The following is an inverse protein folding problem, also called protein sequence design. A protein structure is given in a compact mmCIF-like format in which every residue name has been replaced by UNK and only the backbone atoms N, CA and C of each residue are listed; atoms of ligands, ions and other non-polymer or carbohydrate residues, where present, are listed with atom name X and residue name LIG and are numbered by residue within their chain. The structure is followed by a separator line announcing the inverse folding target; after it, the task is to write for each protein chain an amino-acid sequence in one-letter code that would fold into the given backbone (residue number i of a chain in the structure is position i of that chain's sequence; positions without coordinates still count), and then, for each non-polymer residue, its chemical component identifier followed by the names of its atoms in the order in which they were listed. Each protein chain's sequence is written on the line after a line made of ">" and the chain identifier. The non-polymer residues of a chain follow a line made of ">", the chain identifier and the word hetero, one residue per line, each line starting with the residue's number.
data_IF_504148099921
#
_entry.id   IF_504148099921
#
_cell.length_a   1.000
_cell.length_b   1.000
_cell.length_c   1.000
_cell.angle_alpha   90.00
_cell.angle_beta   90.00
_cell.angle_gamma   90.00
#
_symmetry.space_group_name_H-M   'P 1'
#
loop_
_entity.id
_entity.type
_entity.pdbx_description
1 polymer ?
#
# COMPACT_ATOMS: atom_id res chain seq x y z
N UNK A 1 27.19 -1.27 -17.74
CA UNK A 1 25.55 -0.45 -17.51
C UNK A 1 25.57 0.96 -17.18
N UNK A 2 25.17 2.00 -17.53
CA UNK A 2 25.12 3.44 -17.30
C UNK A 2 24.31 3.58 -16.67
N UNK A 3 24.66 4.16 -15.32
CA UNK A 3 23.40 4.69 -13.90
C UNK A 3 23.44 6.29 -14.36
N UNK A 4 22.60 6.92 -14.35
CA UNK A 4 22.06 8.36 -14.41
C UNK A 4 21.05 8.60 -13.33
N UNK A 5 21.93 9.15 -12.12
CA UNK A 5 21.04 9.63 -11.00
C UNK A 5 21.71 10.89 -10.83
N UNK A 6 20.86 11.78 -9.85
CA UNK A 6 21.40 12.87 -8.77
C UNK A 6 22.27 12.89 -7.97
N UNK A 7 21.84 11.38 -7.09
CA UNK A 7 22.95 10.99 -6.19
C UNK A 7 23.77 10.14 -6.36
N UNK A 8 25.49 10.23 -6.90
CA UNK A 8 25.67 8.97 -7.48
C UNK A 8 26.63 8.41 -6.41
N UNK A 9 27.08 8.83 -5.47
CA UNK A 9 27.69 8.81 -4.12
C UNK A 9 26.69 7.88 -3.00
N UNK A 10 25.31 8.04 -3.11
CA UNK A 10 24.70 7.17 -2.25
C UNK A 10 24.80 5.50 -2.52
N UNK A 11 25.15 5.08 -1.34
CA UNK A 11 25.63 3.69 -0.79
C UNK A 11 24.92 2.81 -1.66
N UNK A 12 23.18 2.96 -1.97
CA UNK A 12 22.29 1.75 -2.94
C UNK A 12 23.22 1.96 -4.08
N UNK A 13 23.37 3.25 -4.89
CA UNK A 13 23.75 3.50 -6.24
C UNK A 13 25.10 2.60 -6.49
N UNK A 14 25.89 2.53 -5.44
CA UNK A 14 27.56 2.50 -5.54
C UNK A 14 27.04 0.64 -6.08
N UNK A 15 26.22 0.60 -4.69
CA UNK A 15 26.47 -1.45 -5.12
C UNK A 15 25.36 -1.87 -5.66
N UNK A 16 24.82 -0.95 -6.26
CA UNK A 16 24.37 -1.71 -7.45
C UNK A 16 25.06 -1.39 -8.82
N UNK A 17 25.67 -0.21 -8.83
CA UNK A 17 26.73 0.10 -10.14
C UNK A 17 27.79 -0.85 -9.77
N UNK A 18 28.23 -2.27 -9.01
CA UNK A 18 28.74 -3.16 -8.80
C UNK A 18 28.27 -4.33 -9.21
N UNK A 19 27.49 -4.31 -9.24
CA UNK A 19 26.48 -6.03 -8.93
C UNK A 19 26.73 -6.36 -7.62
N UNK A 20 26.85 -5.67 -6.52
CA UNK A 20 27.07 -5.83 -5.35
C UNK A 20 26.02 -6.19 -4.84
N UNK A 21 24.85 -7.15 -5.01
CA UNK A 21 23.58 -7.70 -4.67
C UNK A 21 23.80 -7.52 -2.17
N UNK A 22 25.08 -8.60 -1.63
CA UNK A 22 25.18 -8.50 -0.29
C UNK A 22 25.27 -6.91 0.24
N UNK A 23 26.21 -6.05 -0.23
CA UNK A 23 26.26 -4.66 0.24
C UNK A 23 24.73 -3.62 -0.38
N UNK A 24 23.94 -3.75 -1.14
CA UNK A 24 22.89 -3.66 -1.14
C UNK A 24 21.76 -3.38 0.18
N UNK A 25 21.53 -5.01 0.00
CA UNK A 25 20.79 -5.69 1.04
C UNK A 25 21.05 -5.12 2.53
N UNK A 26 22.61 -4.75 2.81
CA UNK A 26 23.06 -4.82 4.24
C UNK A 26 22.34 -3.46 4.52
N UNK A 27 23.18 -2.81 3.45
CA UNK A 27 22.29 -0.92 3.35
C UNK A 27 20.49 -0.91 3.53
N UNK A 28 19.78 -1.66 3.09
CA UNK A 28 18.48 -1.22 2.27
C UNK A 28 17.65 -1.84 3.42
N UNK A 29 18.05 -3.36 3.78
CA UNK A 29 17.16 -4.06 4.80
C UNK A 29 16.96 -3.44 6.53
N UNK A 30 17.56 -2.74 7.12
CA UNK A 30 17.16 -2.72 8.56
C UNK A 30 16.82 -0.76 8.32
N UNK A 31 16.88 -0.20 7.14
CA UNK A 31 16.16 1.01 7.04
C UNK A 31 14.50 0.67 6.79
N UNK A 32 14.01 -1.15 5.82
CA UNK A 32 13.09 -1.21 5.72
C UNK A 32 12.44 -1.66 7.07
N UNK A 33 13.05 -2.44 8.10
CA UNK A 33 12.93 -3.01 9.05
C UNK A 33 12.36 -1.92 9.72
N UNK A 34 13.02 -0.86 10.26
CA UNK A 34 12.68 0.26 11.01
C UNK A 34 11.75 0.83 10.38
N UNK A 35 11.28 1.20 9.15
CA UNK A 35 10.11 2.01 8.90
C UNK A 35 8.80 0.97 8.48
N UNK A 36 9.39 -0.25 8.91
CA UNK A 36 8.14 -1.22 8.88
C UNK A 36 7.55 -1.89 7.48
N UNK A 37 8.23 -1.60 6.65
CA UNK A 37 8.09 -1.95 5.27
C UNK A 37 8.27 -3.83 5.00
N UNK A 38 7.72 -5.07 4.29
CA UNK A 38 7.93 -5.43 3.64
C UNK A 38 9.89 -5.72 3.46
N UNK A 39 10.40 -6.79 3.83
CA UNK A 39 10.00 -7.91 4.17
C UNK A 39 9.66 -8.15 5.67
N UNK A 40 10.45 -7.11 6.43
CA UNK A 40 9.76 -6.99 8.02
C UNK A 40 8.42 -7.10 8.17
N UNK A 41 7.53 -6.90 7.73
CA UNK A 41 6.56 -6.54 8.12
C UNK A 41 5.27 -6.63 6.90
N UNK A 42 4.41 -7.60 7.15
CA UNK A 42 3.56 -7.92 5.84
C UNK A 42 2.37 -6.62 5.81
N UNK A 43 2.06 -6.82 4.22
CA UNK A 43 1.60 -5.01 4.07
C UNK A 43 0.33 -5.53 2.86
N UNK A 44 -1.04 -5.28 3.36
CA UNK A 44 -2.36 -5.17 2.74
C UNK A 44 -2.44 -4.08 2.15
N UNK A 45 -2.99 -3.92 0.89
CA UNK A 45 -3.15 -2.85 0.19
C UNK A 45 -4.95 -3.22 -0.04
N UNK A 46 -5.64 -1.83 0.06
CA UNK A 46 -7.37 -1.77 -0.28
C UNK A 46 -7.02 -1.11 -1.37
N UNK A 47 -7.80 -1.82 -2.59
CA UNK A 47 -7.76 -0.48 -3.46
C UNK A 47 -9.06 -0.43 -3.78
N UNK A 48 -9.46 0.93 -4.70
CA UNK A 48 -11.15 1.35 -4.35
C UNK A 48 -10.77 2.19 -6.26
N UNK A 49 -11.87 1.86 -6.83
CA UNK A 49 -11.72 2.25 -8.06
C UNK A 49 -13.31 2.45 -9.01
N UNK A 50 -13.20 3.51 -8.83
CA UNK A 50 -14.83 3.95 -9.74
C UNK A 50 -14.68 5.00 -11.08
N UNK A 51 -15.62 5.58 -11.89
CA UNK A 51 -15.82 6.33 -12.77
C UNK A 51 -15.72 7.44 -12.60
N UNK A 52 -16.27 8.11 -11.41
CA UNK A 52 -16.45 9.00 -10.98
C UNK A 52 -15.50 9.37 -10.02
N UNK A 53 -15.00 10.60 -9.60
CA UNK A 53 -13.73 10.97 -8.49
C UNK A 53 -14.00 11.22 -7.33
N UNK A 54 -16.36 11.62 -6.87
CA UNK A 54 -16.67 12.05 -5.71
C UNK A 54 -16.73 10.68 -5.25
N UNK A 55 -17.09 9.46 -5.99
CA UNK A 55 -17.74 8.33 -5.53
C UNK A 55 -16.58 7.26 -4.86
N UNK A 56 -15.27 7.79 -5.34
CA UNK A 56 -14.33 6.60 -5.11
C UNK A 56 -13.81 7.32 -3.68
N UNK A 57 -13.49 8.57 -3.38
CA UNK A 57 -12.61 9.41 -2.78
C UNK A 57 -14.26 9.14 -1.79
N UNK A 58 -14.98 9.44 -1.51
CA UNK A 58 -16.12 9.29 -0.51
C UNK A 58 -16.22 8.32 -0.03
N UNK A 59 -16.21 7.01 -0.46
CA UNK A 59 -15.79 5.71 0.29
C UNK A 59 -14.84 5.04 0.41
N UNK A 60 -13.59 5.41 0.04
CA UNK A 60 -12.28 5.52 0.96
C UNK A 60 -12.30 6.20 2.12
N UNK A 61 -13.05 7.45 1.89
CA UNK A 61 -12.92 8.01 3.07
C UNK A 61 -13.76 7.20 4.19
N UNK A 62 -14.82 6.73 4.02
CA UNK A 62 -15.70 6.10 4.79
C UNK A 62 -15.09 5.03 5.23
N UNK A 63 -14.03 4.16 3.98
CA UNK A 63 -13.21 3.04 4.49
C UNK A 63 -12.50 3.19 5.73
N UNK A 64 -11.64 4.31 5.46
CA UNK A 64 -10.62 4.30 5.94
C UNK A 64 -11.06 4.66 7.42
N UNK A 65 -12.11 5.42 7.96
CA UNK A 65 -12.29 5.87 9.17
C UNK A 65 -12.67 4.36 9.87
N UNK A 66 -13.33 3.64 9.13
CA UNK A 66 -13.99 2.13 9.60
C UNK A 66 -12.61 1.92 9.77
N UNK A 67 -11.56 1.50 9.05
CA UNK A 67 -10.34 0.80 9.45
C UNK A 67 -9.52 1.61 9.96
N UNK A 68 -9.40 2.93 10.62
CA UNK A 68 -9.35 3.63 11.56
C UNK A 68 -9.79 3.36 13.04
N UNK A 69 -10.91 2.90 12.59
CA UNK A 69 -12.07 2.45 14.15
C UNK A 69 -11.86 0.99 14.45
N UNK A 70 -11.29 0.35 13.59
CA UNK A 70 -10.74 -1.16 14.45
C UNK A 70 -9.70 -1.88 14.07
N UNK A 71 -8.78 -1.29 13.33
CA UNK A 71 -7.46 -1.93 13.29
C UNK A 71 -6.71 -0.45 13.62
N UNK A 72 -6.00 -0.99 15.11
CA UNK A 72 -5.01 -0.12 16.30
C UNK A 72 -3.64 0.09 15.89
N UNK A 73 -2.84 0.89 15.80
CA UNK A 73 -1.53 1.04 16.55
C UNK A 73 -1.42 -0.10 17.82
N UNK A 74 0.10 -0.76 18.48
CA UNK A 74 1.31 -0.57 17.28
C UNK A 74 1.13 -1.57 16.31
N UNK A 75 0.02 -2.21 16.44
CA UNK A 75 0.05 -3.80 16.04
C UNK A 75 -0.44 -3.51 13.97
N UNK A 76 -1.16 -2.86 14.01
CA UNK A 76 -1.76 -2.66 12.94
C UNK A 76 -1.44 -0.99 12.37
N UNK A 77 -0.80 -0.72 11.66
CA UNK A 77 -0.49 0.96 11.19
C UNK A 77 -1.51 0.85 9.43
N UNK A 78 -2.70 1.94 9.50
CA UNK A 78 -3.44 2.65 8.74
C UNK A 78 -2.69 3.53 8.00
N UNK A 79 -2.28 3.27 6.84
CA UNK A 79 -2.18 4.92 5.81
C UNK A 79 -3.14 4.96 4.74
N UNK A 80 -3.31 5.94 4.60
CA UNK A 80 -4.41 6.78 3.63
C UNK A 80 -5.23 7.10 4.32
N UNK A 81 -6.82 7.38 3.54
CA UNK A 81 -6.97 7.32 1.86
C UNK A 81 -5.91 8.05 1.12
N UNK A 82 -5.44 7.71 -0.10
CA UNK A 82 -4.67 8.05 -0.99
C UNK A 82 -5.08 8.05 -2.12
N UNK A 83 -4.75 8.88 -3.15
CA UNK A 83 -5.14 8.58 -4.47
C UNK A 83 -3.73 7.28 -4.91
N UNK A 84 -4.33 6.48 -6.15
CA UNK A 84 -3.40 5.30 -6.60
C UNK A 84 -2.00 6.46 -6.85
N UNK A 85 -0.93 5.22 -7.30
CA UNK A 85 0.32 6.05 -7.97
C UNK A 85 -0.04 6.40 -9.63
N UNK A 86 -1.08 5.66 -9.98
CA UNK A 86 -1.69 5.57 -11.20
C UNK A 86 -3.31 6.24 -10.24
N UNK A 87 -3.07 7.06 -10.87
CA UNK A 87 -4.74 8.48 -10.36
C UNK A 87 -5.96 7.79 -11.04
N UNK A 88 -5.40 7.61 -12.31
CA UNK A 88 -6.43 7.38 -13.55
C UNK A 88 -5.99 5.89 -14.53
N UNK A 89 -6.68 5.25 -14.54
CA UNK A 89 -6.19 4.23 -15.62
C UNK A 89 -8.02 3.82 -16.28
N UNK A 90 -7.64 3.51 -17.57
CA UNK A 90 -9.15 2.98 -18.15
C UNK A 90 -10.36 3.38 -17.60
N UNK A 91 -10.06 5.25 -18.28
CA UNK A 91 -11.41 6.03 -17.26
C UNK A 91 -11.33 6.01 -15.85
N UNK A 92 -10.86 5.14 -15.35
CA UNK A 92 -11.51 5.16 -13.72
C UNK A 92 -10.43 5.55 -12.54
N UNK A 93 -10.86 6.61 -11.75
CA UNK A 93 -10.09 6.68 -10.52
C UNK A 93 -9.77 6.27 -9.85
N UNK A 94 -8.15 5.71 -9.29
CA UNK A 94 -8.12 4.78 -8.60
C UNK A 94 -8.04 5.51 -6.93
N UNK A 95 -8.34 4.92 -5.78
CA UNK A 95 -7.62 4.88 -4.83
C UNK A 95 -7.13 3.87 -3.74
N UNK A 96 -6.22 3.96 -2.86
CA UNK A 96 -5.77 2.82 -1.75
C UNK A 96 -5.82 3.34 -0.54
N UNK A 97 -5.79 2.18 0.50
CA UNK A 97 -5.73 2.32 1.71
C UNK A 97 -4.34 1.35 2.02
N UNK A 98 -3.16 1.34 2.83
CA UNK A 98 -2.42 0.50 3.16
C UNK A 98 -2.57 0.02 4.23
N UNK A 99 -2.26 -1.24 4.65
CA UNK A 99 -2.34 -1.69 6.10
C UNK A 99 -0.79 -2.30 6.25
N UNK A 100 0.02 -1.72 7.27
CA UNK A 100 1.36 -2.54 7.94
C UNK A 100 0.50 -3.50 9.03
N UNK A 101 1.20 -4.62 8.82
CA UNK A 101 1.11 -5.25 9.64
C UNK A 101 0.36 -6.70 9.46
N UNK A 102 0.40 -7.97 10.59
CA UNK A 102 -0.17 -9.19 10.15
C UNK A 102 -1.93 -9.18 10.68
N UNK A 103 -2.83 -9.26 9.83
CA UNK A 103 -3.75 -9.01 9.82
C UNK A 103 -4.26 -10.47 10.69
N UNK A 104 -5.23 -11.04 11.48
CA UNK A 104 -5.70 -11.51 11.88
C UNK A 104 -7.09 -12.31 10.83
N UNK A 105 -7.36 -13.53 11.10
CA UNK A 105 -8.15 -14.57 10.13
C UNK A 105 -9.56 -13.33 10.54
N UNK A 106 -9.91 -12.82 11.47
CA UNK A 106 -11.57 -12.57 12.12
C UNK A 106 -11.14 -10.96 11.21
N UNK A 107 -10.21 -10.01 11.47
CA UNK A 107 -9.91 -8.79 10.45
C UNK A 107 -9.83 -8.84 9.38
N UNK A 108 -9.40 -9.64 8.56
CA UNK A 108 -9.42 -10.05 7.29
C UNK A 108 -10.63 -10.12 6.86
N UNK A 109 -11.62 -11.43 7.78
CA UNK A 109 -13.25 -11.27 7.07
C UNK A 109 -13.67 -10.31 7.67
N UNK A 110 -13.79 -9.45 8.71
CA UNK A 110 -14.03 -8.18 8.59
C UNK A 110 -13.78 -7.00 7.63
N UNK A 111 -12.73 -7.16 6.82
CA UNK A 111 -12.71 -6.01 6.09
C UNK A 111 -13.14 -6.50 4.76
N UNK A 112 -13.08 -7.69 4.64
CA UNK A 112 -13.62 -8.51 3.06
C UNK A 112 -15.40 -8.51 3.55
N UNK A 113 -15.39 -8.36 4.94
CA UNK A 113 -17.04 -7.98 4.73
C UNK A 113 -17.70 -6.42 4.37
N UNK A 114 -17.01 -5.25 4.91
CA UNK A 114 -17.10 -4.40 4.95
C UNK A 114 -16.98 -3.94 3.36
N UNK A 115 -15.77 -4.32 2.91
CA UNK A 115 -15.41 -3.78 1.12
C UNK A 115 -16.67 -4.29 0.39
N UNK A 116 -16.87 -5.58 0.55
CA UNK A 116 -18.37 -6.13 0.31
C UNK A 116 -19.69 -5.48 0.11
N UNK A 117 -19.64 -4.41 1.32
CA UNK A 117 -20.89 -3.60 1.61
C UNK A 117 -20.84 -2.47 0.93
N UNK A 118 -19.54 -1.89 1.10
CA UNK A 118 -19.30 -0.38 0.81
C UNK A 118 -19.42 -0.53 -0.76
N UNK A 119 -18.97 -1.63 -1.85
CA UNK A 119 -19.26 -1.52 -2.78
C UNK A 119 -20.08 -1.85 -3.71
N UNK A 120 -21.13 -2.72 -2.56
CA UNK A 120 -22.63 -3.03 -3.08
C UNK A 120 -23.45 -1.04 -3.06
N UNK A 121 -23.02 -0.48 -2.06
CA UNK A 121 -23.97 0.50 -1.79
C UNK A 121 -23.09 1.74 -2.75
N UNK A 122 -21.87 1.64 -3.08
CA UNK A 122 -21.68 2.78 -4.14
C UNK A 122 -20.95 2.80 -5.79
N UNK A 123 -21.08 0.94 -5.64
CA UNK A 123 -21.00 0.90 -7.05
C UNK A 123 -19.17 1.03 -7.27
N UNK A 124 -18.88 1.23 -6.36
CA UNK A 124 -17.14 1.50 -6.31
C UNK A 124 -16.62 -0.24 -6.03
N UNK A 125 -15.80 -0.32 -6.85
CA UNK A 125 -15.05 -1.88 -7.15
C UNK A 125 -13.92 -2.20 -6.19
N UNK A 126 -14.00 -2.30 -5.13
CA UNK A 126 -13.14 -2.72 -3.96
C UNK A 126 -12.35 -4.22 -4.09
N UNK A 127 -10.49 -3.74 -3.90
CA UNK A 127 -9.83 -5.41 -4.20
C UNK A 127 -9.09 -5.04 -2.73
N UNK A 128 -8.90 -6.48 -2.30
CA UNK A 128 -7.82 -6.74 -1.48
C UNK A 128 -6.50 -7.40 -1.64
N UNK A 129 -5.66 -7.25 -1.41
CA UNK A 129 -4.46 -7.41 -2.38
C UNK A 129 -2.84 -7.18 -1.31
N UNK A 130 -3.00 -8.88 -1.17
CA UNK A 130 -2.17 -9.34 0.46
C UNK A 130 -0.71 -9.42 -0.26
N UNK A 131 0.29 -9.01 0.53
CA UNK A 131 2.09 -8.52 0.13
C UNK A 131 2.31 -7.85 -1.20
N UNK A 132 1.24 -6.77 -1.86
CA UNK A 132 1.27 -6.22 -2.97
C UNK A 132 3.12 -6.17 -3.49
N UNK A 133 3.22 -6.73 -4.54
CA UNK A 133 4.88 -6.91 -5.43
C UNK A 133 5.13 -5.39 -5.71
N UNK A 134 4.29 -4.38 -5.87
CA UNK A 134 4.14 -2.74 -6.05
C UNK A 134 2.70 -2.47 -5.83
N UNK A 135 3.23 -0.86 -5.37
CA UNK A 135 2.31 0.15 -5.29
C UNK A 135 2.11 0.67 -7.00
N UNK A 136 2.68 0.14 -7.74
CA UNK A 136 2.21 0.69 -8.97
C UNK A 136 1.18 0.13 -9.42
#
# INVERSE_FOLDING_TARGET
>A
MLFQTWQPDHPVILAASRHDFAAFAAAELPQREAAGYPPARRMLRVGLAARRHADVEQAARRLAELMHAHLRPPELEVLGPAPAVFARLQNRVRWQLLVKGSLTNAQRAWLADRGRRLAAETAVDITLDVDPVGLY
#
